data_IF_012787540554
#
_entry.id   IF_012787540554
#
_cell.length_a   1.000
_cell.length_b   1.000
_cell.length_c   1.000
_cell.angle_alpha   90.00
_cell.angle_beta   90.00
_cell.angle_gamma   90.00
#
_symmetry.space_group_name_H-M   'P 1'
#
loop_
_entity.id
_entity.type
_entity.pdbx_description
1 polymer ?
#
# COMPACT_ATOMS: atom_id res chain seq x y z
N UNK A 1 -6.27 -11.69 -13.70
CA UNK A 1 -4.75 -10.72 -14.08
C UNK A 1 -3.24 -11.33 -12.87
N UNK A 2 -2.89 -12.49 -13.48
CA UNK A 2 -1.73 -12.89 -12.66
C UNK A 2 -0.77 -12.52 -12.92
N UNK A 3 -0.24 -11.22 -12.67
CA UNK A 3 1.09 -10.51 -12.77
C UNK A 3 2.50 -11.46 -11.69
N UNK A 4 2.66 -12.13 -11.97
CA UNK A 4 3.78 -12.85 -11.16
C UNK A 4 5.21 -11.81 -10.79
N UNK A 5 4.90 -10.87 -11.58
CA UNK A 5 5.76 -9.63 -10.95
C UNK A 5 6.12 -8.93 -9.78
N UNK A 6 4.46 -8.99 -9.06
CA UNK A 6 4.73 -8.43 -7.50
C UNK A 6 4.61 -9.34 -6.47
N UNK A 7 5.22 -10.20 -6.62
CA UNK A 7 5.80 -10.62 -5.37
C UNK A 7 4.43 -12.21 -5.30
N UNK A 8 4.55 -12.39 -4.35
CA UNK A 8 3.75 -13.63 -3.70
C UNK A 8 1.96 -13.08 -3.24
N UNK A 9 1.28 -13.43 -3.71
CA UNK A 9 -0.37 -13.18 -3.25
C UNK A 9 -0.07 -13.15 -1.53
N UNK A 10 0.38 -14.14 -1.18
CA UNK A 10 0.66 -14.24 0.30
C UNK A 10 1.32 -12.76 1.19
N UNK A 11 2.37 -12.90 0.36
CA UNK A 11 3.19 -11.62 1.10
C UNK A 11 2.93 -10.78 1.07
N UNK A 12 1.56 -10.20 -0.07
CA UNK A 12 0.87 -8.96 -0.61
C UNK A 12 -0.34 -8.76 0.44
N UNK A 13 -1.15 -9.77 0.22
CA UNK A 13 -2.12 -9.72 1.53
C UNK A 13 -1.90 -9.45 3.11
N UNK A 14 -0.34 -10.02 3.18
CA UNK A 14 0.34 -9.96 4.64
C UNK A 14 0.70 -8.45 5.09
N UNK A 15 1.43 -7.63 3.74
CA UNK A 15 1.42 -6.11 3.96
C UNK A 15 0.59 -5.56 3.64
N UNK A 16 -0.34 -5.98 3.10
CA UNK A 16 -1.62 -4.66 3.46
C UNK A 16 -2.21 -4.91 4.46
N UNK A 17 -2.62 -5.93 5.18
CA UNK A 17 -3.31 -5.85 6.46
C UNK A 17 -2.18 -5.21 7.76
N UNK A 18 -0.83 -5.52 7.33
CA UNK A 18 0.07 -4.83 8.72
C UNK A 18 -0.16 -3.29 8.00
N UNK A 19 0.00 -2.58 7.05
CA UNK A 19 -0.10 -1.38 6.70
C UNK A 19 -1.67 -0.72 7.28
N UNK A 20 -2.63 -1.46 6.67
CA UNK A 20 -4.18 -1.33 7.93
C UNK A 20 -4.06 -1.43 9.21
N UNK A 21 -3.46 -2.12 9.95
CA UNK A 21 -3.30 -2.34 11.36
C UNK A 21 -2.43 -1.26 12.08
N UNK A 22 -1.59 -0.61 10.81
CA UNK A 22 -0.56 0.75 10.95
C UNK A 22 -1.39 1.95 10.84
N UNK A 23 -2.97 2.43 10.64
CA UNK A 23 -3.80 2.93 10.10
C UNK A 23 -3.47 4.05 8.64
N UNK A 24 -2.54 3.26 7.97
CA UNK A 24 -1.62 3.96 7.04
C UNK A 24 -2.63 3.77 5.54
N UNK A 25 -3.36 2.56 5.75
CA UNK A 25 -4.56 2.11 4.25
C UNK A 25 -5.99 1.74 4.56
N UNK A 26 -6.65 2.21 4.57
CA UNK A 26 -8.19 0.95 3.97
C UNK A 26 -8.76 0.41 3.08
N UNK A 27 -9.40 -0.36 3.60
CA UNK A 27 -9.76 -1.48 2.71
C UNK A 27 -11.37 -1.07 2.30
N UNK A 28 -11.80 -0.45 1.42
CA UNK A 28 -12.90 -0.21 0.88
C UNK A 28 -13.72 -0.95 -0.37
N UNK A 29 -15.04 -1.44 0.00
CA UNK A 29 -15.35 -2.34 -1.21
C UNK A 29 -15.68 -1.56 -2.12
N UNK A 30 -15.58 -2.07 -3.51
CA UNK A 30 -16.11 -1.22 -4.95
C UNK A 30 -17.11 -1.26 -4.89
N UNK A 31 -18.11 -0.24 -5.05
CA UNK A 31 -19.46 0.13 -5.82
C UNK A 31 -19.88 -0.87 -6.35
N UNK A 32 -19.01 -1.63 -8.12
CA UNK A 32 -19.12 -1.90 -8.97
C UNK A 32 -19.31 -3.59 -8.76
N UNK A 33 -18.54 -3.98 -7.65
CA UNK A 33 -18.38 -5.56 -7.29
C UNK A 33 -17.56 -5.51 -5.46
N UNK A 34 -18.44 -5.62 -4.94
CA UNK A 34 -18.55 -5.36 -3.68
C UNK A 34 -16.96 -6.64 -3.21
N UNK A 35 -17.20 -7.97 -3.64
CA UNK A 35 -15.95 -8.82 -3.48
C UNK A 35 -14.35 -8.36 -4.02
N UNK A 36 -14.82 -7.28 -4.73
CA UNK A 36 -13.10 -6.27 -4.93
C UNK A 36 -13.28 -5.22 -3.74
N UNK A 37 -11.75 -5.31 -2.85
CA UNK A 37 -11.72 -4.18 -2.51
C UNK A 37 -10.61 -3.10 -2.82
N UNK A 38 -10.98 -1.77 -2.49
CA UNK A 38 -9.70 -0.95 -3.12
C UNK A 38 -8.90 -0.81 -1.51
N UNK A 39 -7.52 -1.00 -2.06
CA UNK A 39 -6.99 -0.15 -1.23
C UNK A 39 -6.27 1.48 -1.15
N UNK A 40 -6.93 1.99 0.02
CA UNK A 40 -6.98 3.58 -0.37
C UNK A 40 -6.18 3.99 0.87
N UNK A 41 -5.25 4.91 0.51
CA UNK A 41 -4.22 5.25 1.38
C UNK A 41 -4.80 6.12 2.40
N UNK A 42 -4.09 6.63 3.73
CA UNK A 42 -4.64 7.20 4.34
C UNK A 42 -4.18 8.80 4.20
N UNK A 43 -4.54 9.91 5.40
CA UNK A 43 -3.94 11.03 5.30
C UNK A 43 -2.43 10.97 6.16
N UNK A 44 -2.06 10.09 6.64
CA UNK A 44 -1.32 10.03 7.58
C UNK A 44 0.21 8.93 6.65
N UNK A 45 -0.63 7.96 5.80
CA UNK A 45 0.33 7.45 4.88
C UNK A 45 0.62 8.21 3.59
N UNK A 46 0.21 9.11 3.61
CA UNK A 46 0.16 10.26 2.35
C UNK A 46 1.80 11.20 2.90
N UNK A 47 1.96 11.57 4.10
CA UNK A 47 3.02 12.15 4.47
C UNK A 47 4.05 10.92 5.78
N UNK A 48 4.07 10.01 5.64
CA UNK A 48 4.82 9.15 6.11
C UNK A 48 5.64 8.97 4.49
N UNK A 49 5.29 8.30 3.78
CA UNK A 49 6.02 7.93 2.68
C UNK A 49 6.55 8.98 1.62
N UNK A 50 5.70 10.15 1.75
CA UNK A 50 7.10 11.75 1.24
C UNK A 50 8.00 11.81 1.85
N UNK A 51 7.95 11.59 3.35
CA UNK A 51 9.14 11.69 4.04
C UNK A 51 10.10 10.73 3.58
N UNK A 52 9.64 9.79 3.76
CA UNK A 52 10.58 8.06 3.12
C UNK A 52 11.18 7.91 1.62
N UNK A 53 10.19 8.90 0.60
CA UNK A 53 10.79 9.03 -0.58
C UNK A 53 11.61 10.27 -0.44
N UNK A 54 11.57 11.22 -0.10
CA UNK A 54 12.50 12.47 0.40
C UNK A 54 14.12 11.59 0.78
N UNK A 55 13.97 11.16 1.96
CA UNK A 55 15.56 10.58 2.72
C UNK A 55 15.79 9.47 1.63
N UNK A 56 15.06 8.53 0.87
CA UNK A 56 15.67 7.69 -0.12
C UNK A 56 16.18 8.52 -1.42
N UNK A 57 15.45 9.26 -2.18
CA UNK A 57 16.25 10.10 -3.06
C UNK A 57 17.38 10.87 -2.94
N UNK A 58 17.59 11.05 -1.58
CA UNK A 58 18.72 11.71 -1.35
C UNK A 58 19.88 11.13 -0.90
N UNK A 59 19.50 9.47 -1.04
CA UNK A 59 20.51 8.45 -0.45
C UNK A 59 21.05 7.76 -1.65
N UNK A 60 19.69 7.42 -3.01
CA UNK A 60 20.00 7.30 -3.93
C UNK A 60 20.76 7.88 -4.99
N UNK A 61 20.93 9.03 -4.64
CA UNK A 61 21.70 10.12 -5.55
C UNK A 61 23.19 10.23 -5.27
N UNK A 62 23.78 9.76 -4.38
CA UNK A 62 24.70 9.47 -3.72
C UNK A 62 25.63 8.27 -4.16
#
# INVERSE_FOLDING_TARGET
MSDSSYGSPATIHKRIHQLVALGLVTLEAQAADSRKRLVVPAKLAMTYFATVAKVLRKTAAR
#
